data_IF_165274316089
#
_entry.id   IF_165274316089
#
_cell.length_a   1.000
_cell.length_b   1.000
_cell.length_c   1.000
_cell.angle_alpha   90.00
_cell.angle_beta   90.00
_cell.angle_gamma   90.00
#
_symmetry.space_group_name_H-M   'P 1'
#
loop_
_entity.id
_entity.type
_entity.pdbx_description
1 polymer ?
#
# COMPACT_ATOMS: atom_id res chain seq x y z
N UNK A 1 -11.00 13.07 -10.88
CA UNK A 1 -10.46 13.53 -11.91
C UNK A 1 -10.05 15.37 -11.90
N UNK A 2 -8.87 15.37 -11.39
CA UNK A 2 -8.64 16.91 -11.07
C UNK A 2 -7.06 17.18 -11.94
N UNK A 3 -6.75 17.83 -12.80
CA UNK A 3 -5.46 18.12 -13.23
C UNK A 3 -5.33 19.20 -12.62
N UNK A 4 -4.07 19.53 -12.44
CA UNK A 4 -3.28 20.75 -12.25
C UNK A 4 -2.51 20.84 -13.34
N UNK A 5 -2.37 22.17 -14.02
CA UNK A 5 -2.54 22.74 -15.64
C UNK A 5 -1.02 23.65 -14.36
N UNK A 6 0.26 24.00 -14.21
CA UNK A 6 0.84 24.86 -14.52
C UNK A 6 1.70 25.53 -15.96
N UNK A 7 1.63 26.49 -16.00
CA UNK A 7 1.87 27.09 -17.06
C UNK A 7 3.50 28.22 -16.99
N UNK A 8 3.91 28.50 -18.06
CA UNK A 8 5.00 29.36 -18.20
C UNK A 8 6.28 28.77 -17.05
N UNK A 9 6.14 27.38 -17.01
CA UNK A 9 7.07 27.03 -15.78
C UNK A 9 8.57 27.07 -16.76
N UNK A 10 9.63 27.80 -16.25
CA UNK A 10 10.79 28.23 -16.87
C UNK A 10 11.47 26.79 -16.60
N UNK A 11 12.35 25.88 -17.86
CA UNK A 11 13.27 25.17 -18.01
C UNK A 11 13.95 25.16 -16.49
N UNK A 12 14.84 25.65 -16.70
CA UNK A 12 15.55 25.75 -15.32
C UNK A 12 15.41 25.52 -14.18
N UNK A 13 13.76 25.72 -13.60
CA UNK A 13 13.25 25.22 -12.40
C UNK A 13 12.68 23.96 -12.29
N UNK A 14 12.83 23.29 -13.76
CA UNK A 14 12.07 21.93 -13.72
C UNK A 14 13.19 20.55 -12.65
N UNK A 15 12.76 19.53 -12.86
CA UNK A 15 13.36 18.42 -11.94
C UNK A 15 14.42 18.09 -13.01
N UNK A 16 15.68 17.41 -12.77
CA UNK A 16 16.79 17.71 -13.72
C UNK A 16 16.47 16.27 -14.59
N UNK A 17 15.74 15.06 -14.52
CA UNK A 17 15.51 14.08 -14.92
C UNK A 17 14.08 13.93 -15.68
N UNK A 18 13.46 15.26 -16.12
CA UNK A 18 12.54 15.99 -16.75
C UNK A 18 13.17 16.61 -17.59
N UNK A 19 14.04 17.68 -17.07
CA UNK A 19 15.24 18.57 -18.37
C UNK A 19 15.76 17.21 -18.85
N UNK A 20 16.26 16.85 -18.29
CA UNK A 20 16.68 15.60 -19.56
C UNK A 20 16.09 15.01 -20.83
N UNK A 21 14.97 14.56 -20.47
CA UNK A 21 14.02 14.58 -21.68
C UNK A 21 13.38 16.04 -22.51
N UNK A 22 13.73 17.03 -22.64
CA UNK A 22 13.59 18.50 -22.48
C UNK A 22 15.11 18.71 -23.81
N UNK A 23 15.22 17.77 -24.92
CA UNK A 23 16.55 17.76 -25.46
C UNK A 23 16.54 18.91 -25.86
N UNK A 24 15.96 19.94 -26.13
CA UNK A 24 15.48 20.69 -27.40
C UNK A 24 15.75 22.37 -26.56
N UNK A 25 15.08 22.37 -25.12
CA UNK A 25 14.76 23.59 -25.07
C UNK A 25 15.82 24.99 -24.77
N UNK A 26 15.49 25.75 -25.63
CA UNK A 26 16.54 26.79 -25.57
C UNK A 26 16.60 27.67 -23.90
N UNK A 27 17.79 27.80 -23.60
CA UNK A 27 17.88 29.01 -22.42
C UNK A 27 17.16 29.63 -22.30
N UNK A 28 16.05 29.75 -21.24
CA UNK A 28 14.94 30.98 -21.24
C UNK A 28 13.81 30.44 -21.50
N UNK A 29 13.75 28.88 -22.13
CA UNK A 29 12.44 28.51 -22.66
C UNK A 29 11.55 28.28 -21.25
N UNK A 30 9.73 28.24 -21.55
CA UNK A 30 8.80 28.49 -20.55
C UNK A 30 8.31 27.19 -20.98
N UNK A 31 7.66 26.10 -20.30
CA UNK A 31 7.14 24.94 -20.76
C UNK A 31 5.74 24.52 -19.78
N UNK A 32 4.30 24.00 -20.35
CA UNK A 32 3.74 23.74 -19.13
C UNK A 32 3.39 22.31 -18.89
N UNK A 33 3.48 21.82 -17.35
CA UNK A 33 3.39 21.16 -16.74
C UNK A 33 1.89 20.55 -16.83
N UNK A 34 1.49 19.19 -16.96
CA UNK A 34 0.04 18.82 -16.55
C UNK A 34 0.52 17.82 -15.49
N UNK A 35 0.09 18.09 -14.45
CA UNK A 35 -0.28 16.49 -13.16
C UNK A 35 -1.49 16.40 -13.34
N UNK A 36 -1.84 15.12 -13.28
CA UNK A 36 -2.67 14.17 -12.77
C UNK A 36 -2.58 13.07 -12.03
N UNK A 37 -3.93 13.26 -10.82
CA UNK A 37 -3.78 11.60 -10.20
C UNK A 37 -3.82 10.68 -11.12
N UNK A 38 -3.23 9.50 -11.42
CA UNK A 38 -2.96 8.17 -12.11
C UNK A 38 -4.31 7.76 -10.86
N UNK A 39 -5.26 7.22 -11.67
CA UNK A 39 -6.14 6.64 -11.39
C UNK A 39 -5.10 5.16 -10.66
N UNK A 40 -5.27 5.33 -8.87
CA UNK A 40 -4.32 3.53 -8.68
C UNK A 40 -5.30 2.78 -8.00
N UNK A 41 -4.86 2.16 -9.42
CA UNK A 41 -5.50 1.00 -9.90
C UNK A 41 -4.99 0.37 -8.48
N UNK A 42 -5.98 -0.12 -7.31
CA UNK A 42 -5.75 -0.82 -6.33
C UNK A 42 -5.53 -2.42 -6.93
N UNK A 43 -4.34 -3.13 -6.49
CA UNK A 43 -4.46 -3.99 -7.43
C UNK A 43 -4.94 -4.94 -6.95
N UNK A 44 -5.86 -5.40 -7.72
CA UNK A 44 -6.89 -6.34 -7.53
C UNK A 44 -6.86 -6.97 -6.40
N UNK A 45 -7.87 -7.31 -5.23
CA UNK A 45 -7.96 -8.33 -4.43
C UNK A 45 -7.73 -9.72 -4.81
N UNK A 46 -6.70 -10.30 -5.60
CA UNK A 46 -6.19 -11.40 -5.92
C UNK A 46 -5.16 -11.91 -4.71
N UNK A 47 -6.65 -12.52 -3.67
CA UNK A 47 -6.26 -13.20 -2.41
C UNK A 47 -4.55 -13.61 -2.84
N UNK A 48 -3.60 -13.39 -1.95
CA UNK A 48 -2.39 -14.08 -2.48
C UNK A 48 -2.49 -15.52 -2.62
N UNK A 49 -2.12 -15.70 -3.83
CA UNK A 49 -2.37 -17.05 -4.45
C UNK A 49 -0.51 -17.23 -4.03
N UNK A 50 -0.44 -18.47 -3.55
CA UNK A 50 0.75 -19.23 -3.51
C UNK A 50 1.07 -20.30 -3.80
N UNK A 51 2.12 -21.23 -4.34
CA UNK A 51 1.93 -22.82 -4.21
C UNK A 51 3.12 -23.28 -2.84
N UNK A 52 3.09 -22.63 -1.64
CA UNK A 52 4.08 -22.76 -1.23
C UNK A 52 3.69 -23.03 0.46
N UNK A 53 3.46 -24.36 -0.02
CA UNK A 53 2.51 -25.02 1.74
C UNK A 53 2.66 -24.30 2.69
N UNK A 54 3.50 -23.89 3.14
CA UNK A 54 3.38 -22.58 4.27
C UNK A 54 2.68 -21.63 4.31
N UNK A 55 2.08 -21.08 3.29
CA UNK A 55 1.39 -19.78 3.01
C UNK A 55 0.25 -20.65 2.53
N UNK A 56 -1.02 -19.75 3.43
CA UNK A 56 -2.13 -20.55 3.36
C UNK A 56 -3.01 -21.08 4.76
N UNK A 57 -1.87 -21.47 5.37
CA UNK A 57 -2.01 -22.65 6.29
C UNK A 57 -2.98 -21.74 7.47
N UNK A 58 -2.99 -21.39 7.60
CA UNK A 58 -4.12 -20.24 8.30
C UNK A 58 -5.41 -19.45 7.59
N UNK A 59 -5.40 -19.47 6.56
CA UNK A 59 -6.22 -18.92 5.95
C UNK A 59 -7.69 -19.93 5.62
N UNK A 60 -7.67 -21.62 5.85
CA UNK A 60 -8.58 -22.25 5.95
C UNK A 60 -9.16 -22.61 7.55
N UNK A 61 -8.28 -22.36 8.34
CA UNK A 61 -8.87 -21.71 9.49
C UNK A 61 -9.77 -21.19 10.24
N UNK A 62 -11.23 -21.65 10.64
CA UNK A 62 -11.81 -21.60 11.06
C UNK A 62 -11.96 -20.07 11.84
N UNK A 63 -10.88 -20.51 13.15
CA UNK A 63 -10.16 -19.88 14.37
C UNK A 63 -9.81 -18.29 13.72
N UNK A 64 -9.48 -18.28 12.43
CA UNK A 64 -8.60 -17.04 12.02
C UNK A 64 -9.68 -15.86 11.17
N UNK A 65 -10.50 -16.40 11.28
CA UNK A 65 -12.03 -15.58 10.78
C UNK A 65 -11.98 -14.04 11.42
N UNK A 66 -11.90 -14.01 12.78
CA UNK A 66 -11.27 -12.81 13.85
C UNK A 66 -9.95 -13.19 14.29
N UNK A 67 -9.09 -12.76 13.71
CA UNK A 67 -7.68 -12.71 14.69
C UNK A 67 -7.77 -12.03 15.71
N UNK A 68 -8.11 -10.60 15.91
CA UNK A 68 -8.09 -10.15 17.33
C UNK A 68 -8.67 -10.90 18.64
N UNK A 69 -9.82 -11.81 18.01
CA UNK A 69 -10.25 -12.55 19.51
C UNK A 69 -9.46 -13.88 19.59
N UNK A 70 -8.60 -14.59 18.10
CA UNK A 70 -7.91 -15.50 18.12
C UNK A 70 -6.64 -14.99 19.21
N UNK A 71 -5.97 -13.50 19.01
CA UNK A 71 -5.06 -12.95 19.58
C UNK A 71 -5.44 -13.13 21.11
N UNK A 72 -6.52 -12.55 21.32
CA UNK A 72 -6.89 -12.82 22.92
C UNK A 72 -7.15 -13.85 23.46
N UNK A 73 -7.69 -15.06 22.96
CA UNK A 73 -7.90 -16.32 23.36
C UNK A 73 -6.34 -16.87 24.14
N UNK A 74 -5.56 -16.66 22.73
CA UNK A 74 -4.52 -17.23 22.93
C UNK A 74 -3.64 -16.26 24.39
N UNK A 75 -3.80 -15.62 24.55
CA UNK A 75 -3.12 -14.56 25.60
C UNK A 75 -3.72 -14.86 27.12
N UNK A 76 -4.99 -15.04 26.91
CA UNK A 76 -5.44 -15.76 27.99
C UNK A 76 -4.38 -16.79 29.16
N UNK A 77 -5.10 -16.42 30.40
CA UNK A 77 -4.06 -16.61 31.48
C UNK A 77 -4.43 -18.96 31.39
N UNK A 78 -3.80 -19.64 31.75
CA UNK A 78 -4.26 -20.99 31.53
C UNK A 78 -4.90 -21.48 32.48
N UNK A 79 -5.15 -20.89 34.15
CA UNK A 79 -5.36 -20.81 34.72
C UNK A 79 -6.49 -19.36 35.35
N UNK A 80 -7.65 -20.08 35.66
CA UNK A 80 -8.85 -19.04 36.12
C UNK A 80 -7.93 -18.40 38.10
N UNK A 81 -8.14 -17.18 38.11
CA UNK A 81 -8.35 -16.89 39.45
C UNK A 81 -8.77 -17.80 40.50
N UNK A 82 -9.59 -18.66 40.28
CA UNK A 82 -9.93 -19.86 41.75
C UNK A 82 -9.18 -21.07 41.34
N UNK A 83 -8.15 -21.35 40.07
CA UNK A 83 -7.19 -22.11 40.26
C UNK A 83 -7.96 -23.27 39.33
N UNK A 84 -9.17 -22.98 38.67
CA UNK A 84 -9.54 -23.76 37.60
C UNK A 84 -8.87 -23.56 36.30
N UNK A 85 -8.68 -24.77 35.13
CA UNK A 85 -7.97 -24.49 34.25
C UNK A 85 -8.78 -23.75 33.35
N UNK A 86 -8.71 -22.96 32.57
CA UNK A 86 -9.10 -22.49 31.36
C UNK A 86 -8.98 -23.07 30.01
N UNK A 87 -10.10 -23.30 29.18
CA UNK A 87 -10.73 -24.00 28.56
C UNK A 87 -10.50 -23.52 27.18
N UNK A 88 -9.49 -23.99 26.30
CA UNK A 88 -9.47 -22.95 24.90
C UNK A 88 -10.73 -22.98 24.50
#
# INVERSE_FOLDING_TARGET
MNAVVIEHVPVAELPAAWRAKLTEAAAGATVTVRIEDEAQVAPPAEGFVTDDPAFGIWRDRDDMADVAAHVRKIRQPRYNRDGSRNEP
#
